data_IF_845663084430
#
_entry.id   IF_845663084430
#
_cell.length_a   1.000
_cell.length_b   1.000
_cell.length_c   1.000
_cell.angle_alpha   90.00
_cell.angle_beta   90.00
_cell.angle_gamma   90.00
#
_symmetry.space_group_name_H-M   'P 1'
#
loop_
_entity.id
_entity.type
_entity.pdbx_description
1 polymer ?
#
# COMPACT_ATOMS: atom_id res chain seq x y z
N UNK A 1 -5.88 17.97 -0.04
CA UNK A 1 -4.47 17.78 0.27
C UNK A 1 -3.82 16.40 -0.14
N UNK A 2 -3.85 15.48 0.17
CA UNK A 2 -2.81 13.83 -0.30
C UNK A 2 -3.24 13.83 -1.46
N UNK A 3 -4.74 13.88 -2.14
CA UNK A 3 -4.99 13.61 -3.20
C UNK A 3 -4.52 14.50 -4.44
N UNK A 4 -4.34 16.11 -3.47
CA UNK A 4 -3.39 16.84 -5.28
C UNK A 4 -2.00 16.39 -5.17
N UNK A 5 -1.41 15.94 -4.18
CA UNK A 5 -0.30 15.05 -4.50
C UNK A 5 -0.31 14.15 -5.57
N UNK A 6 -1.06 13.38 -5.36
CA UNK A 6 -1.50 12.13 -6.70
C UNK A 6 -2.39 12.95 -8.10
N UNK A 7 -2.76 14.11 -7.93
CA UNK A 7 -3.42 14.78 -9.17
C UNK A 7 -2.00 15.90 -9.78
N UNK A 8 -1.00 16.07 -9.05
CA UNK A 8 0.09 16.61 -9.14
C UNK A 8 0.57 16.41 -10.85
N UNK A 9 0.84 17.10 -11.74
CA UNK A 9 1.57 17.02 -12.94
C UNK A 9 3.10 17.03 -13.04
N UNK A 10 3.65 16.08 -12.26
CA UNK A 10 5.52 16.07 -12.44
C UNK A 10 5.70 16.60 -11.06
N UNK A 11 6.85 15.74 -10.34
CA UNK A 11 7.83 15.89 -9.10
C UNK A 11 7.46 17.35 -8.56
N UNK A 12 7.96 18.56 -9.20
CA UNK A 12 7.53 19.26 -8.51
C UNK A 12 6.48 20.20 -8.13
N UNK A 13 5.12 20.09 -8.54
CA UNK A 13 4.24 20.10 -8.43
C UNK A 13 3.72 19.26 -6.91
N UNK A 14 3.81 17.95 -6.99
CA UNK A 14 3.67 16.90 -5.90
C UNK A 14 4.32 17.15 -4.68
N UNK A 15 5.70 17.94 -5.37
CA UNK A 15 6.60 18.24 -4.03
C UNK A 15 6.36 19.44 -3.02
N UNK A 16 5.19 20.18 -4.15
CA UNK A 16 4.63 21.92 -3.36
C UNK A 16 3.03 21.39 -2.75
N UNK A 17 2.50 20.22 -3.19
CA UNK A 17 1.29 19.43 -2.72
C UNK A 17 1.78 18.96 -1.11
N UNK A 18 2.93 18.69 -1.20
CA UNK A 18 3.06 17.68 0.36
C UNK A 18 4.03 19.11 1.21
N UNK A 19 4.29 20.22 0.75
CA UNK A 19 4.71 21.22 1.47
C UNK A 19 3.68 21.98 2.02
N UNK A 20 2.20 21.70 1.38
CA UNK A 20 1.28 22.12 2.04
C UNK A 20 1.12 21.46 2.98
N UNK A 21 0.54 19.99 2.77
CA UNK A 21 0.36 18.82 3.75
C UNK A 21 0.86 19.00 5.35
N UNK A 22 2.30 19.03 5.31
CA UNK A 22 2.67 18.83 6.66
C UNK A 22 2.12 19.82 7.58
N UNK A 23 2.27 21.13 7.03
CA UNK A 23 1.99 22.29 8.36
C UNK A 23 0.61 22.03 8.39
N UNK A 24 -0.61 21.97 7.43
CA UNK A 24 -1.97 21.27 7.82
C UNK A 24 -2.10 20.18 9.24
N UNK A 25 -0.89 19.50 8.54
CA UNK A 25 -0.91 17.67 9.79
C UNK A 25 -0.85 18.17 11.16
N UNK A 26 0.29 19.17 10.97
CA UNK A 26 0.56 19.95 12.35
C UNK A 26 -0.47 20.53 13.06
N UNK A 27 -1.46 21.70 12.20
CA UNK A 27 -2.45 22.35 12.37
C UNK A 27 -3.45 22.03 13.04
N UNK A 28 -3.52 20.88 12.62
CA UNK A 28 -4.93 19.65 12.58
C UNK A 28 -4.81 18.92 14.10
N UNK A 29 -3.49 18.95 14.76
CA UNK A 29 -3.52 18.28 15.65
C UNK A 29 -4.14 16.95 16.19
N UNK A 30 -4.37 16.50 15.06
CA UNK A 30 -5.22 14.61 15.27
C UNK A 30 -4.19 13.83 15.55
N UNK A 31 -3.60 13.21 16.20
CA UNK A 31 -2.64 11.63 16.17
C UNK A 31 -2.74 10.98 15.14
N UNK A 32 -3.64 10.73 14.89
CA UNK A 32 -3.68 9.70 13.53
C UNK A 32 -3.21 10.54 12.01
N UNK A 33 -3.54 11.74 11.87
CA UNK A 33 -2.79 12.42 10.93
C UNK A 33 -1.27 13.25 10.93
N UNK A 34 -0.53 13.02 12.00
CA UNK A 34 0.70 13.23 12.51
C UNK A 34 1.13 11.97 12.21
N UNK A 35 1.00 10.91 12.74
CA UNK A 35 1.40 9.77 12.41
C UNK A 35 1.19 9.04 10.55
N UNK A 36 0.35 9.87 9.80
CA UNK A 36 0.10 9.65 8.41
C UNK A 36 1.69 10.59 8.20
N UNK A 37 1.21 11.67 8.32
CA UNK A 37 2.53 12.64 8.06
C UNK A 37 3.77 12.40 7.89
N UNK A 38 4.30 11.41 9.31
CA UNK A 38 5.53 11.36 9.66
C UNK A 38 5.95 9.90 8.92
N UNK A 39 4.48 8.75 8.23
CA UNK A 39 4.89 7.45 7.18
C UNK A 39 4.88 8.68 5.96
N UNK A 40 4.37 9.70 5.40
CA UNK A 40 4.00 10.22 4.08
C UNK A 40 5.77 10.82 4.11
N UNK A 41 6.39 11.43 4.64
CA UNK A 41 7.58 11.99 4.78
C UNK A 41 8.89 10.93 4.97
N UNK A 42 8.81 9.95 5.73
CA UNK A 42 9.62 8.28 5.20
C UNK A 42 9.54 8.17 3.68
N UNK A 43 8.16 8.23 3.45
CA UNK A 43 8.44 7.73 1.41
C UNK A 43 7.84 8.99 0.35
N UNK A 44 8.36 10.03 0.73
CA UNK A 44 8.71 11.36 -0.18
C UNK A 44 9.04 10.65 -1.18
N UNK A 45 10.15 10.32 -1.24
CA UNK A 45 10.92 10.51 -2.43
C UNK A 45 10.53 9.17 -3.37
N UNK A 46 9.67 7.90 -2.75
CA UNK A 46 8.91 7.25 -4.05
C UNK A 46 7.60 7.77 -4.22
N UNK A 47 7.10 9.00 -3.41
CA UNK A 47 5.74 9.49 -3.67
C UNK A 47 6.11 10.32 -4.80
N UNK A 48 7.09 11.25 -5.08
CA UNK A 48 7.35 11.98 -5.82
C UNK A 48 8.17 11.24 -7.08
N UNK A 49 8.79 10.63 -7.23
CA UNK A 49 9.44 9.09 -8.04
C UNK A 49 7.89 9.16 -9.12
N UNK A 50 6.85 8.32 -8.60
CA UNK A 50 4.93 7.74 -8.77
C UNK A 50 5.12 8.96 -10.18
N UNK A 51 5.68 10.23 -9.93
CA UNK A 51 5.34 11.14 -10.69
C UNK A 51 5.75 11.11 -12.13
N UNK A 52 6.87 10.87 -11.85
CA UNK A 52 7.93 10.08 -13.19
C UNK A 52 7.90 8.73 -13.65
N UNK A 53 7.08 8.13 -12.99
CA UNK A 53 7.30 7.09 -13.48
C UNK A 53 6.06 6.29 -13.98
N UNK A 54 4.59 7.25 -13.66
CA UNK A 54 3.52 7.05 -14.21
C UNK A 54 3.10 5.56 -14.46
N UNK A 55 3.74 4.33 -13.41
CA UNK A 55 3.52 3.07 -13.38
C UNK A 55 2.33 2.27 -13.14
N UNK A 56 0.93 3.72 -13.24
CA UNK A 56 -0.41 3.08 -13.45
C UNK A 56 -1.20 3.29 -15.13
N UNK A 57 -0.83 3.07 -15.74
CA UNK A 57 -1.77 2.97 -16.79
C UNK A 57 -3.08 2.57 -16.44
N UNK A 58 -3.49 2.57 -15.16
CA UNK A 58 -4.61 2.39 -15.18
C UNK A 58 -4.51 3.70 -13.77
N UNK A 59 -4.76 5.04 -14.07
CA UNK A 59 -5.21 5.74 -13.59
C UNK A 59 -6.15 5.72 -12.48
N UNK A 60 -6.38 5.30 -11.34
CA UNK A 60 -7.84 4.57 -10.59
C UNK A 60 -9.13 4.57 -11.32
N UNK A 61 -8.93 3.16 -11.53
CA UNK A 61 -10.06 3.14 -12.64
C UNK A 61 -10.52 2.54 -11.41
N UNK A 62 -12.32 2.74 -10.61
CA UNK A 62 -12.26 2.28 -9.45
C UNK A 62 -12.33 0.66 -9.60
N UNK A 63 -11.63 0.15 -9.04
CA UNK A 63 -11.24 -1.54 -8.60
C UNK A 63 -12.99 -1.50 -7.84
N UNK A 64 -14.23 -1.50 -8.79
CA UNK A 64 -15.36 -1.79 -8.58
C UNK A 64 -14.77 -3.77 -8.54
N UNK A 65 -14.66 -4.63 -7.14
CA UNK A 65 -14.17 -5.89 -7.56
C UNK A 65 -15.57 -6.33 -8.51
N UNK A 66 -15.15 -6.94 -9.68
CA UNK A 66 -16.00 -7.41 -10.40
C UNK A 66 -17.18 -8.32 -9.57
N UNK A 67 -18.34 -8.21 -9.26
CA UNK A 67 -19.43 -9.21 -8.78
C UNK A 67 -19.38 -8.85 -7.15
N UNK A 68 -19.74 -8.24 -6.16
CA UNK A 68 -20.26 -7.96 -5.16
C UNK A 68 -21.75 -7.25 -5.05
N UNK A 69 -22.75 -8.40 -5.81
CA UNK A 69 -23.66 -8.40 -5.81
C UNK A 69 -24.12 -9.92 -4.74
N UNK A 70 -23.71 -9.16 -3.19
CA UNK A 70 -23.66 -10.37 -2.59
C UNK A 70 -24.27 -9.36 -0.82
N UNK A 71 -24.81 -10.53 -0.31
CA UNK A 71 -25.71 -9.42 0.87
C UNK A 71 -24.60 -8.70 2.09
N UNK A 72 -24.97 -7.78 2.41
CA UNK A 72 -24.31 -7.34 3.04
C UNK A 72 -23.94 -7.63 4.15
N UNK A 73 -22.72 -8.23 5.16
CA UNK A 73 -22.25 -9.18 5.71
C UNK A 73 -20.68 -9.15 5.82
N UNK A 74 -20.18 -8.16 7.09
CA UNK A 74 -19.17 -8.08 7.17
C UNK A 74 -17.81 -8.19 6.58
N UNK A 75 -17.38 -7.37 5.75
CA UNK A 75 -15.88 -7.73 5.27
C UNK A 75 -14.82 -8.85 5.98
N UNK A 76 -15.15 -10.07 6.21
CA UNK A 76 -13.68 -10.83 7.02
C UNK A 76 -12.57 -10.80 5.97
N UNK A 77 -11.64 -10.51 6.71
CA UNK A 77 -10.30 -10.15 5.61
C UNK A 77 -9.50 -11.92 6.27
N UNK A 78 -9.50 -12.05 4.96
CA UNK A 78 -8.97 -13.61 4.91
C UNK A 78 -7.95 -13.79 5.83
N UNK A 79 -8.12 -14.72 6.68
CA UNK A 79 -6.21 -14.91 7.18
C UNK A 79 -5.76 -15.45 6.10
N UNK A 80 -4.47 -15.25 6.71
CA UNK A 80 -3.25 -15.43 5.42
C UNK A 80 -3.28 -16.76 4.36
N UNK A 81 -3.75 -18.01 5.16
CA UNK A 81 -3.70 -19.03 4.81
C UNK A 81 -5.04 -19.60 3.79
N UNK A 82 -5.98 -18.38 3.73
CA UNK A 82 -7.24 -19.07 2.87
C UNK A 82 -7.21 -17.67 1.84
N UNK A 83 -5.68 -16.80 1.72
CA UNK A 83 -5.74 -16.01 0.58
C UNK A 83 -5.47 -16.52 -0.78
N UNK A 84 -4.71 -17.72 -0.95
CA UNK A 84 -4.49 -18.78 -2.39
C UNK A 84 -5.69 -19.25 -3.11
N UNK A 85 -6.61 -19.91 -1.63
CA UNK A 85 -8.27 -20.00 -2.07
C UNK A 85 -8.98 -19.41 -2.84
N UNK A 86 -8.98 -17.95 -2.50
CA UNK A 86 -9.44 -16.99 -2.46
C UNK A 86 -8.99 -16.25 -3.80
N UNK A 87 -7.71 -16.45 -4.05
CA UNK A 87 -7.10 -16.40 -5.43
C UNK A 87 -7.63 -16.67 -6.75
N UNK A 88 -7.55 -17.99 -6.50
CA UNK A 88 -7.70 -19.08 -7.51
C UNK A 88 -9.50 -19.07 -7.68
N UNK A 89 -10.16 -18.77 -7.10
CA UNK A 89 -11.66 -18.33 -7.38
C UNK A 89 -11.73 -17.28 -7.85
N UNK A 90 -11.13 -16.30 -8.01
CA UNK A 90 -11.25 -14.99 -8.52
C UNK A 90 -10.22 -14.90 -9.85
N UNK A 91 -9.63 -15.66 -10.33
CA UNK A 91 -9.43 -15.83 -11.25
C UNK A 91 -7.89 -15.31 -11.69
N UNK A 92 -6.92 -14.98 -10.27
CA UNK A 92 -5.98 -14.29 -10.19
C UNK A 92 -4.48 -15.18 -9.73
N UNK A 93 -3.85 -15.39 -10.86
CA UNK A 93 -2.91 -16.80 -10.78
C UNK A 93 -1.66 -15.91 -9.54
N UNK A 94 -1.10 -16.78 -8.85
CA UNK A 94 -0.20 -16.48 -8.28
C UNK A 94 1.32 -16.31 -8.87
N UNK A 95 1.91 -14.97 -8.86
CA UNK A 95 3.17 -15.60 -9.66
C UNK A 95 4.28 -15.54 -8.56
N UNK A 96 4.30 -16.91 -8.28
CA UNK A 96 6.02 -16.90 -7.05
C UNK A 96 7.03 -16.86 -7.82
N UNK A 97 8.29 -15.62 -7.47
CA UNK A 97 9.09 -15.95 -7.96
C UNK A 97 9.62 -16.72 -7.53
N UNK A 98 11.27 -17.46 -8.72
CA UNK A 98 11.59 -18.65 -8.03
C UNK A 98 12.21 -17.99 -6.93
N UNK A 99 12.22 -19.06 -5.91
CA UNK A 99 13.40 -18.32 -4.50
C UNK A 99 14.44 -18.47 -5.11
N UNK A 100 15.70 -17.47 -4.95
CA UNK A 100 16.82 -17.27 -5.23
C UNK A 100 17.50 -18.36 -3.79
N UNK A 101 18.19 -18.95 -3.98
CA UNK A 101 18.96 -20.19 -3.05
C UNK A 101 19.82 -19.28 -2.59
N UNK A 102 19.27 -18.91 -1.36
CA UNK A 102 20.63 -18.41 -0.27
C UNK A 102 20.47 -19.45 0.88
N UNK A 103 21.81 -20.81 -0.11
CA UNK A 103 21.89 -21.54 1.07
C UNK A 103 23.10 -20.89 1.60
N UNK A 104 22.83 -20.78 3.23
CA UNK A 104 24.31 -20.52 4.42
C UNK A 104 23.77 -20.73 5.84
N UNK A 105 22.36 -20.03 6.04
CA UNK A 105 22.07 -19.61 7.40
C UNK A 105 20.95 -20.46 7.54
N UNK A 106 20.56 -21.90 8.08
CA UNK A 106 19.38 -22.16 9.00
C UNK A 106 19.53 -20.93 10.63
N UNK A 107 18.35 -20.24 10.55
CA UNK A 107 18.36 -19.49 12.51
C UNK A 107 17.88 -21.12 13.12
N UNK A 108 19.00 -21.52 14.14
CA UNK A 108 17.98 -22.71 14.91
C UNK A 108 16.77 -21.93 15.86
N UNK A 109 15.97 -22.33 15.53
CA UNK A 109 14.60 -22.25 16.41
C UNK A 109 14.91 -23.17 18.22
N UNK A 110 15.09 -22.19 18.84
CA UNK A 110 15.03 -22.63 20.24
C UNK A 110 13.45 -22.88 20.87
N UNK A 111 13.28 -24.13 20.90
CA UNK A 111 12.16 -24.41 21.60
C UNK A 111 12.16 -24.03 23.27
N UNK A 112 11.82 -23.28 23.65
CA UNK A 112 11.09 -22.83 25.06
C UNK A 112 10.15 -23.22 25.57
N UNK A 113 10.24 -24.56 26.37
CA UNK A 113 9.01 -25.39 26.97
C UNK A 113 9.56 -24.89 28.52
N UNK A 114 8.22 -24.87 29.28
CA UNK A 114 8.14 -24.39 30.42
C UNK A 114 8.59 -25.24 31.50
#
# INVERSE_FOLDING_TARGET
>A
MLRDVYRAEGSSAARRALWGFYPWAEEVAVPEVSRLARTVEVWEAEIVAYQRTGMFQHRHRRHEPPGRQGPQGRARIPQLGNLSAQMLHCGLQQETPPTANTRGHSPALVASSP
#
